data_IF_586042066953
#
_entry.id   IF_586042066953
#
_cell.length_a   1.000
_cell.length_b   1.000
_cell.length_c   1.000
_cell.angle_alpha   90.00
_cell.angle_beta   90.00
_cell.angle_gamma   90.00
#
_symmetry.space_group_name_H-M   'P 1'
#
loop_
_entity.id
_entity.type
_entity.pdbx_description
1 polymer ?
#
# COMPACT_ATOMS: atom_id res chain seq x y z
N UNK A 1 -24.58 -2.65 0.60
CA UNK A 1 -23.32 -2.85 1.28
C UNK A 1 -22.76 -2.19 1.61
N UNK A 2 -22.52 -1.99 3.09
CA UNK A 2 -22.20 -0.75 3.75
C UNK A 2 -20.26 -1.12 3.79
N UNK A 3 -20.09 0.14 3.07
CA UNK A 3 -18.18 0.24 3.72
C UNK A 3 -17.94 0.38 5.17
N UNK A 4 -17.22 -0.73 5.64
CA UNK A 4 -16.62 -0.82 7.02
C UNK A 4 -16.19 0.14 7.14
N UNK A 5 -16.31 1.25 8.32
CA UNK A 5 -15.58 2.20 8.54
C UNK A 5 -14.32 2.40 9.18
N UNK A 6 -13.62 0.65 9.33
CA UNK A 6 -12.31 0.85 9.52
C UNK A 6 -11.29 1.13 8.87
N UNK A 7 -11.62 1.08 7.65
CA UNK A 7 -10.47 1.25 6.50
C UNK A 7 -10.99 2.03 5.54
N UNK A 8 -9.70 3.43 5.52
CA UNK A 8 -9.92 4.89 5.03
C UNK A 8 -9.29 4.57 4.02
N UNK A 9 -9.82 5.26 2.98
CA UNK A 9 -9.17 5.56 1.92
C UNK A 9 -8.01 7.33 1.84
N UNK A 10 -6.51 6.86 2.01
CA UNK A 10 -5.75 8.13 2.49
C UNK A 10 -5.00 8.08 1.23
N UNK A 11 -4.90 9.79 0.99
CA UNK A 11 -3.54 9.93 -0.01
C UNK A 11 -2.22 9.71 0.25
N UNK A 12 -1.06 9.47 -0.55
CA UNK A 12 -0.17 9.36 -0.77
C UNK A 12 0.79 10.81 -0.03
N UNK A 13 1.26 10.70 0.93
CA UNK A 13 2.19 11.72 1.47
C UNK A 13 3.84 11.73 1.32
N UNK A 14 4.16 12.47 0.49
CA UNK A 14 5.57 12.50 0.16
C UNK A 14 6.39 12.37 1.38
N UNK A 15 6.06 13.05 2.11
CA UNK A 15 7.32 12.77 3.56
C UNK A 15 6.98 11.92 4.36
N UNK A 16 5.96 10.90 4.32
CA UNK A 16 5.98 9.54 5.10
C UNK A 16 6.02 8.49 4.19
N UNK A 17 7.67 7.51 4.12
CA UNK A 17 7.72 6.62 3.52
C UNK A 17 6.75 5.73 2.86
N UNK A 18 5.64 5.23 4.10
CA UNK A 18 5.07 4.34 3.99
C UNK A 18 3.42 4.60 3.37
N UNK A 19 3.18 5.53 3.52
CA UNK A 19 1.76 6.65 2.42
C UNK A 19 1.64 5.96 1.26
N UNK A 20 2.31 5.71 0.36
CA UNK A 20 2.29 5.08 -0.93
C UNK A 20 1.37 3.53 -1.12
N UNK A 21 2.27 2.70 -0.34
CA UNK A 21 1.65 1.33 0.41
C UNK A 21 0.34 1.73 0.75
N UNK A 22 0.08 2.61 1.89
CA UNK A 22 -1.05 2.55 2.71
C UNK A 22 -1.65 2.89 1.37
N UNK A 23 -2.12 3.58 0.74
CA UNK A 23 -2.97 4.30 -0.47
C UNK A 23 -3.55 3.20 -1.39
N UNK A 24 -2.22 2.74 -1.89
CA UNK A 24 -2.48 1.46 -2.66
C UNK A 24 -3.36 0.10 -2.08
N UNK A 25 -2.95 0.00 -0.85
CA UNK A 25 -3.53 -1.72 0.03
C UNK A 25 -4.97 -1.34 0.22
N UNK A 26 -5.29 0.19 0.34
CA UNK A 26 -6.70 0.22 0.32
C UNK A 26 -7.43 0.95 -1.00
N UNK A 27 -6.39 1.31 -1.96
CA UNK A 27 -7.39 1.67 -3.37
C UNK A 27 -7.75 0.13 -4.25
N UNK A 28 -7.19 -0.88 -3.62
CA UNK A 28 -7.10 -1.84 -4.49
C UNK A 28 -8.15 -2.84 -3.19
N UNK A 29 -8.71 -2.63 -1.86
CA UNK A 29 -9.41 -2.83 -1.27
C UNK A 29 -11.03 -2.67 -1.75
N UNK A 30 -10.76 -1.02 -2.28
CA UNK A 30 -11.91 -0.93 -2.71
C UNK A 30 -12.08 -0.48 -4.17
N UNK A 31 -11.66 -1.70 -4.90
CA UNK A 31 -11.52 -1.61 -6.28
C UNK A 31 -13.01 -1.90 -6.78
N UNK A 32 -13.62 -2.51 -6.17
CA UNK A 32 -14.90 -2.86 -6.82
C UNK A 32 -15.98 -1.95 -6.06
N UNK A 33 -15.60 -1.13 -5.70
CA UNK A 33 -16.39 -0.01 -5.12
C UNK A 33 -16.26 1.24 -6.19
N UNK A 34 -14.89 1.38 -6.42
CA UNK A 34 -14.64 2.54 -7.43
C UNK A 34 -15.19 2.07 -9.27
N UNK A 35 -15.54 0.58 -8.95
CA UNK A 35 -16.44 0.45 -10.23
C UNK A 35 -17.49 0.96 -10.10
N UNK A 36 -18.12 0.44 -8.73
CA UNK A 36 -19.73 0.89 -8.60
C UNK A 36 -19.99 2.12 -8.65
N UNK A 37 -19.18 2.92 -8.19
CA UNK A 37 -19.03 4.48 -8.41
C UNK A 37 -18.99 4.89 -10.09
N UNK A 38 -18.34 3.99 -10.67
CA UNK A 38 -17.95 5.00 -12.34
C UNK A 38 -19.40 4.28 -12.90
N UNK A 39 -20.18 2.92 -12.43
CA UNK A 39 -21.38 2.43 -13.03
C UNK A 39 -22.61 3.58 -12.34
N UNK A 40 -22.64 4.28 -11.31
CA UNK A 40 -23.56 5.00 -11.00
C UNK A 40 -23.31 6.74 -10.82
N UNK A 41 -22.55 6.92 -11.37
CA UNK A 41 -22.34 8.55 -11.18
C UNK A 41 -21.39 8.30 -12.91
N UNK A 42 -22.43 9.33 -13.90
CA UNK A 42 -21.32 8.76 -15.26
C UNK A 42 -20.54 10.10 -15.23
N UNK A 43 -20.44 11.59 -14.58
CA UNK A 43 -19.43 12.18 -14.12
C UNK A 43 -18.39 11.67 -13.56
N UNK A 44 -18.01 10.45 -12.54
CA UNK A 44 -16.90 10.08 -12.56
C UNK A 44 -15.80 9.59 -13.52
N UNK A 45 -15.14 10.06 -14.05
CA UNK A 45 -14.33 9.54 -14.79
C UNK A 45 -12.60 9.35 -14.85
N UNK A 46 -12.81 9.67 -13.10
CA UNK A 46 -10.85 8.80 -13.00
C UNK A 46 -11.45 7.44 -12.46
N UNK A 47 -12.13 6.31 -13.32
CA UNK A 47 -11.34 4.58 -13.03
C UNK A 47 -10.48 4.26 -13.59
N UNK A 48 -9.50 3.71 -12.65
CA UNK A 48 -8.50 2.99 -13.17
C UNK A 48 -8.55 1.65 -14.33
N UNK A 49 -8.36 2.03 -15.55
CA UNK A 49 -7.72 0.93 -16.06
C UNK A 49 -7.47 -0.51 -15.72
N UNK A 50 -7.73 -1.62 -15.99
CA UNK A 50 -7.29 -2.66 -15.67
C UNK A 50 -5.85 -3.26 -15.65
N UNK A 51 -5.05 -2.52 -16.86
CA UNK A 51 -3.46 -2.22 -16.68
C UNK A 51 -2.81 -1.30 -15.70
N UNK A 52 -3.71 -0.60 -15.05
CA UNK A 52 -3.44 0.64 -13.78
C UNK A 52 -3.76 -0.24 -12.48
N UNK A 53 -4.64 -1.09 -12.66
CA UNK A 53 -5.25 -1.80 -11.54
C UNK A 53 -4.01 -2.79 -11.41
N UNK A 54 -3.78 -3.81 -12.19
CA UNK A 54 -2.40 -4.58 -12.23
C UNK A 54 -1.37 -3.92 -12.29
N UNK A 55 -0.91 -3.06 -12.90
CA UNK A 55 0.45 -2.01 -12.07
C UNK A 55 0.09 -1.71 -10.55
N UNK A 56 -0.75 -1.34 -9.81
CA UNK A 56 -0.94 -0.64 -8.56
C UNK A 56 -0.84 -1.95 -7.53
N UNK A 57 -1.31 -3.35 -8.08
CA UNK A 57 -1.40 -4.47 -7.59
C UNK A 57 0.11 -4.96 -7.45
N UNK A 58 0.88 -5.00 -8.29
CA UNK A 58 2.59 -5.27 -8.72
C UNK A 58 2.62 -4.44 -7.74
N UNK A 59 2.95 -3.43 -7.44
CA UNK A 59 4.08 -1.99 -6.40
C UNK A 59 3.22 -2.30 -5.62
N UNK A 60 2.08 -2.75 -5.60
CA UNK A 60 1.69 -3.03 -4.31
C UNK A 60 2.24 -3.76 -2.99
N UNK A 61 2.60 -4.91 -3.90
CA UNK A 61 3.33 -6.19 -3.61
C UNK A 61 4.75 -6.05 -3.19
N UNK A 62 5.20 -5.28 -3.86
CA UNK A 62 6.46 -4.82 -4.34
C UNK A 62 7.03 -4.25 -2.52
N UNK A 63 5.81 -3.07 -2.69
CA UNK A 63 5.90 -2.07 -1.47
C UNK A 63 5.86 -2.78 0.11
N UNK A 64 5.11 -4.10 0.03
CA UNK A 64 4.73 -4.52 1.23
C UNK A 64 5.58 -4.89 2.54
N UNK A 65 7.13 -5.27 1.60
CA UNK A 65 7.85 -5.21 2.40
C UNK A 65 8.71 -3.94 3.14
N UNK A 66 8.89 -2.95 2.53
CA UNK A 66 9.05 -1.87 2.95
C UNK A 66 8.16 -1.60 4.18
N UNK A 67 6.91 -1.40 4.10
CA UNK A 67 5.86 -1.09 5.34
C UNK A 67 6.29 -1.95 6.47
N UNK A 68 6.78 -3.69 6.24
CA UNK A 68 6.79 -4.46 7.32
C UNK A 68 7.97 -3.48 8.02
N UNK A 69 9.13 -3.88 7.26
CA UNK A 69 10.24 -3.34 7.81
C UNK A 69 10.03 -2.57 8.83
N UNK A 70 9.59 -0.83 8.18
CA UNK A 70 9.25 0.10 8.45
C UNK A 70 8.60 0.19 9.85
N UNK A 71 7.57 -0.57 9.76
CA UNK A 71 7.02 -0.48 11.52
C UNK A 71 7.26 -1.42 11.95
N UNK A 72 8.59 -2.74 11.99
CA UNK A 72 9.41 -3.11 13.02
C UNK A 72 10.31 -1.95 13.69
N UNK A 73 10.87 -0.82 12.44
CA UNK A 73 11.61 -0.32 12.85
C UNK A 73 11.28 0.91 13.56
N UNK A 74 9.78 1.38 13.55
CA UNK A 74 8.91 2.30 14.45
C UNK A 74 8.83 1.82 15.59
N UNK A 75 8.96 0.62 16.12
CA UNK A 75 8.77 -0.01 17.27
C UNK A 75 9.77 0.53 18.56
N UNK A 76 8.98 1.70 19.56
CA UNK A 76 9.17 2.17 20.51
C UNK A 76 9.59 1.27 21.59
N UNK A 77 9.13 0.53 21.99
CA UNK A 77 9.01 -0.51 23.41
C UNK A 77 9.94 -1.56 23.40
N UNK A 78 10.55 -2.08 22.03
CA UNK A 78 11.17 -3.04 21.80
C UNK A 78 12.59 -3.02 21.29
N UNK A 79 13.62 -3.84 22.10
CA UNK A 79 14.95 -3.71 21.61
C UNK A 79 15.47 -4.32 20.50
N UNK A 80 15.57 -3.21 19.55
CA UNK A 80 15.37 -3.97 17.62
C UNK A 80 16.78 -4.27 17.22
N UNK A 81 18.12 -3.45 18.15
CA UNK A 81 19.48 -3.24 17.46
C UNK A 81 20.03 -5.06 16.88
N UNK A 82 19.88 -6.36 17.37
CA UNK A 82 19.59 -7.31 17.28
C UNK A 82 18.91 -7.88 15.89
N UNK A 83 17.92 -7.40 15.25
CA UNK A 83 17.43 -7.38 14.02
C UNK A 83 17.45 -6.51 13.19
N UNK A 84 18.38 -5.43 12.93
CA UNK A 84 18.31 -4.35 12.50
C UNK A 84 19.15 -4.81 11.09
N UNK A 85 20.29 -5.88 11.40
CA UNK A 85 20.81 -5.87 10.12
C UNK A 85 20.13 -7.03 8.82
N UNK A 86 19.28 -8.07 9.82
CA UNK A 86 18.57 -9.02 9.24
C UNK A 86 17.30 -8.39 8.21
N UNK A 87 16.21 -7.46 8.93
CA UNK A 87 15.93 -6.67 8.08
C UNK A 87 16.10 -5.90 7.08
N UNK A 88 17.27 -4.98 7.21
CA UNK A 88 18.16 -4.15 5.69
C UNK A 88 18.55 -5.47 4.82
N UNK A 89 19.30 -6.46 5.16
CA UNK A 89 19.16 -7.44 4.39
C UNK A 89 17.99 -8.02 3.70
N UNK A 90 16.69 -7.66 4.08
CA UNK A 90 15.51 -8.69 3.54
C UNK A 90 15.30 -7.48 2.78
N UNK A 91 15.87 -5.75 2.85
CA UNK A 91 15.14 -5.20 1.77
C UNK A 91 16.24 -4.96 0.48
N UNK A 92 17.67 -5.22 1.03
CA UNK A 92 18.57 -4.99 -0.06
C UNK A 92 18.34 -6.23 -1.33
N UNK A 93 18.11 -7.43 -0.68
CA UNK A 93 17.94 -8.35 -0.92
C UNK A 93 16.20 -8.41 -2.21
N UNK A 94 15.53 -7.89 -1.54
CA UNK A 94 14.50 -7.55 -2.71
C UNK A 94 14.24 -6.26 -3.36
N UNK A 95 15.25 -5.63 -3.35
CA UNK A 95 15.67 -4.48 -4.00
C UNK A 95 16.35 -5.07 -5.95
N UNK A 96 17.30 -6.31 -5.45
CA UNK A 96 17.92 -7.09 -6.21
C UNK A 96 17.29 -8.11 -6.80
N UNK A 97 16.71 -8.38 -6.39
CA UNK A 97 15.51 -9.50 -6.75
C UNK A 97 14.36 -9.37 -7.94
N UNK A 98 14.07 -7.95 -8.35
CA UNK A 98 13.14 -7.47 -8.98
C UNK A 98 13.55 -6.57 -10.07
#
# INVERSE_FOLDING_TARGET
MGLNGTKKLTYDVPTRWNSTYVMLRYALFYKDTFQHLAFIDPNYINLPSDDEWSYATSLCQFLKLFDNVTNIFSATRNVIANIVFEEIQKVHKHLHTH
#
